data_IF_429532916260
#
_entry.id   IF_429532916260
#
_cell.length_a   1.000
_cell.length_b   1.000
_cell.length_c   1.000
_cell.angle_alpha   90.00
_cell.angle_beta   90.00
_cell.angle_gamma   90.00
#
_symmetry.space_group_name_H-M   'P 1'
#
loop_
_entity.id
_entity.type
_entity.pdbx_description
1 polymer ?
#
# COMPACT_ATOMS: atom_id res chain seq x y z
N UNK A 1 -29.06 20.01 -4.29
CA UNK A 1 -29.52 19.16 -3.84
C UNK A 1 -30.94 19.36 -3.17
N UNK A 2 -31.43 18.09 -3.10
CA UNK A 2 -32.82 17.97 -3.07
C UNK A 2 -33.61 18.95 -1.98
N UNK A 3 -33.10 18.73 -0.93
CA UNK A 3 -33.23 19.49 0.17
C UNK A 3 -33.25 21.06 -0.17
N UNK A 4 -32.12 21.62 -0.92
CA UNK A 4 -31.80 23.11 -0.96
C UNK A 4 -32.72 23.14 -2.23
N UNK A 5 -33.29 22.88 -3.08
CA UNK A 5 -34.41 22.57 -3.99
C UNK A 5 -35.93 22.93 -3.54
N UNK A 6 -35.65 22.21 -2.32
CA UNK A 6 -37.21 22.08 -1.54
C UNK A 6 -36.99 23.74 -0.80
N UNK A 7 -36.42 23.90 -0.31
CA UNK A 7 -35.73 24.84 0.49
C UNK A 7 -36.63 26.40 -0.15
N UNK A 8 -35.71 26.27 -1.59
CA UNK A 8 -35.81 27.32 -2.97
C UNK A 8 -37.17 27.31 -2.90
N UNK A 9 -37.75 26.53 -3.44
CA UNK A 9 -39.46 26.69 -3.57
C UNK A 9 -39.98 26.97 -2.02
N UNK A 10 -40.01 27.05 -1.26
CA UNK A 10 -40.62 27.26 0.24
C UNK A 10 -40.45 28.78 0.03
N UNK A 11 -39.30 29.12 -0.45
CA UNK A 11 -39.15 30.92 -0.48
C UNK A 11 -39.43 31.86 -1.40
N UNK A 12 -40.19 30.63 -2.39
CA UNK A 12 -40.59 31.38 -3.60
C UNK A 12 -42.14 32.01 -3.41
N UNK A 13 -42.25 33.28 -3.74
CA UNK A 13 -43.39 34.12 -3.62
C UNK A 13 -44.15 34.25 -4.47
N UNK A 14 -43.58 33.77 -5.98
CA UNK A 14 -44.67 33.37 -6.75
C UNK A 14 -45.33 32.09 -6.67
N UNK A 15 -46.67 32.23 -6.48
CA UNK A 15 -47.36 30.66 -6.52
C UNK A 15 -47.71 30.09 -8.06
N UNK A 16 -47.51 30.39 -8.83
CA UNK A 16 -47.71 29.84 -10.21
C UNK A 16 -46.50 28.95 -10.65
N UNK A 17 -45.33 29.40 -9.89
CA UNK A 17 -43.62 28.85 -10.18
C UNK A 17 -43.54 28.35 -8.82
N UNK A 18 -44.44 28.62 -7.64
CA UNK A 18 -44.19 27.14 -6.41
C UNK A 18 -45.01 26.03 -7.20
N UNK A 19 -46.25 25.63 -7.60
CA UNK A 19 -46.63 25.25 -7.91
C UNK A 19 -46.54 24.30 -9.11
N UNK A 20 -45.71 24.74 -9.85
CA UNK A 20 -45.26 24.03 -10.49
C UNK A 20 -43.95 23.09 -10.88
N UNK A 21 -43.33 23.74 -9.34
CA UNK A 21 -42.07 22.81 -9.17
C UNK A 21 -42.16 21.44 -7.98
N UNK A 22 -43.56 21.59 -7.62
CA UNK A 22 -44.04 20.22 -6.88
C UNK A 22 -44.14 19.41 -7.33
N UNK A 23 -44.50 18.97 -8.46
CA UNK A 23 -44.68 17.85 -9.05
C UNK A 23 -42.82 16.98 -9.14
N UNK A 24 -42.26 17.72 -9.80
CA UNK A 24 -40.60 17.60 -9.98
C UNK A 24 -40.09 17.15 -8.92
N UNK A 25 -40.45 18.13 -7.99
CA UNK A 25 -39.72 17.50 -6.39
C UNK A 25 -40.09 16.34 -5.95
N UNK A 26 -41.74 15.88 -6.14
CA UNK A 26 -41.93 14.52 -5.65
C UNK A 26 -41.47 13.67 -6.58
N UNK A 27 -41.28 13.61 -7.62
CA UNK A 27 -40.61 12.82 -8.67
C UNK A 27 -39.45 12.82 -8.28
N UNK A 28 -38.84 13.19 -8.15
CA UNK A 28 -37.05 12.93 -7.73
C UNK A 28 -36.84 12.31 -5.99
N UNK A 29 -37.92 12.98 -5.15
CA UNK A 29 -38.16 12.07 -4.03
C UNK A 29 -38.06 10.20 -4.04
N UNK A 30 -39.59 10.10 -4.80
CA UNK A 30 -39.23 8.84 -5.39
C UNK A 30 -38.61 8.12 -5.91
N UNK A 31 -37.75 9.15 -7.02
CA UNK A 31 -36.83 8.38 -7.57
C UNK A 31 -35.53 7.83 -6.20
N UNK A 32 -35.60 8.66 -5.37
CA UNK A 32 -34.98 8.82 -4.31
C UNK A 32 -34.85 7.43 -3.06
N UNK A 33 -36.58 7.49 -3.05
CA UNK A 33 -36.83 6.34 -2.40
C UNK A 33 -36.62 4.51 -3.51
N UNK A 34 -36.72 4.81 -4.31
CA UNK A 34 -36.52 3.55 -5.51
C UNK A 34 -35.01 3.63 -4.99
N UNK A 35 -34.27 4.28 -5.25
CA UNK A 35 -32.45 3.68 -4.88
C UNK A 35 -31.78 3.35 -4.05
N UNK A 36 -32.77 4.27 -2.62
CA UNK A 36 -32.85 3.53 -1.58
C UNK A 36 -33.08 1.91 -1.25
N UNK A 37 -34.03 1.90 -1.52
CA UNK A 37 -34.84 0.28 -1.82
C UNK A 37 -33.81 -0.90 -2.81
N UNK A 38 -33.54 -0.07 -4.04
CA UNK A 38 -32.26 -0.94 -4.46
C UNK A 38 -30.84 -1.04 -3.33
N UNK A 39 -30.31 -0.65 -2.99
CA UNK A 39 -29.63 -0.06 -1.93
C UNK A 39 -29.91 -1.03 -0.96
N UNK A 40 -30.62 -1.26 -0.40
CA UNK A 40 -31.18 -2.17 1.12
C UNK A 40 -31.35 -3.88 0.05
N UNK A 41 -32.21 -3.73 -0.71
CA UNK A 41 -31.89 -5.29 -1.36
C UNK A 41 -30.27 -5.82 -1.88
N UNK A 42 -29.83 -4.90 -2.16
CA UNK A 42 -28.36 -5.18 -2.44
C UNK A 42 -26.70 -5.27 -1.12
N UNK A 43 -27.39 -4.75 -0.52
CA UNK A 43 -26.56 -4.36 0.67
C UNK A 43 -26.74 -6.03 1.95
N UNK A 44 -25.52 -6.44 2.57
CA UNK A 44 -25.66 -7.58 3.62
C UNK A 44 -25.11 -7.04 5.16
N UNK A 45 -24.97 -5.60 5.13
CA UNK A 45 -24.55 -4.97 6.05
C UNK A 45 -25.89 -4.23 7.03
N UNK A 46 -25.84 -5.36 8.30
CA UNK A 46 -27.06 -4.75 9.21
C UNK A 46 -27.84 -3.57 9.97
N UNK A 47 -26.23 -2.99 10.58
CA UNK A 47 -26.09 -1.55 10.59
C UNK A 47 -25.94 -0.43 9.28
N UNK A 48 -25.70 -0.67 8.56
CA UNK A 48 -26.08 0.22 7.10
C UNK A 48 -27.37 0.00 6.63
N UNK A 49 -28.25 -0.88 6.73
CA UNK A 49 -29.38 -1.40 6.10
C UNK A 49 -30.48 -0.57 7.40
N UNK A 50 -30.04 -0.70 8.77
CA UNK A 50 -30.91 0.34 9.45
C UNK A 50 -31.00 1.51 8.96
N UNK A 51 -30.28 1.65 8.71
CA UNK A 51 -30.00 3.79 8.27
C UNK A 51 -30.71 3.78 7.10
N UNK A 52 -30.48 3.20 6.21
CA UNK A 52 -31.38 2.87 5.26
C UNK A 52 -32.54 2.47 5.00
N UNK A 53 -33.47 1.81 5.74
CA UNK A 53 -34.83 1.52 6.00
C UNK A 53 -35.23 2.87 7.09
N UNK A 54 -34.35 3.47 7.80
CA UNK A 54 -34.89 4.70 8.14
C UNK A 54 -35.22 6.11 6.79
N UNK A 55 -33.73 5.95 5.87
CA UNK A 55 -34.48 6.86 5.51
C UNK A 55 -35.75 6.36 3.94
N UNK A 56 -35.67 5.52 4.08
CA UNK A 56 -36.59 4.81 3.21
C UNK A 56 -38.17 5.12 3.92
N UNK A 57 -38.33 4.60 5.24
CA UNK A 57 -39.01 5.28 5.60
C UNK A 57 -39.52 6.88 5.77
N UNK A 58 -38.44 7.75 5.98
CA UNK A 58 -38.89 8.97 5.58
C UNK A 58 -39.06 9.87 4.05
N UNK A 59 -38.54 8.95 3.41
CA UNK A 59 -38.54 9.14 1.66
C UNK A 59 -40.28 9.16 1.13
N UNK A 60 -40.77 8.43 1.41
CA UNK A 60 -42.41 8.25 1.08
C UNK A 60 -43.30 9.45 1.12
N UNK A 61 -43.26 9.95 2.81
CA UNK A 61 -44.00 10.62 3.21
C UNK A 61 -43.53 12.28 2.71
N UNK A 62 -42.65 12.11 2.44
CA UNK A 62 -41.56 13.37 1.85
C UNK A 62 -42.49 14.06 0.06
N UNK A 63 -41.81 12.92 -0.48
CA UNK A 63 -43.04 12.69 -2.03
C UNK A 63 -44.25 13.37 -1.35
N UNK A 64 -45.22 12.19 -0.68
CA UNK A 64 -46.80 12.96 -0.58
C UNK A 64 -46.79 14.36 -0.16
N UNK A 65 -46.20 14.98 0.41
CA UNK A 65 -45.75 16.04 1.51
C UNK A 65 -45.32 16.99 0.27
N UNK A 66 -44.72 16.53 -0.82
CA UNK A 66 -44.50 17.62 -1.71
C UNK A 66 -45.51 17.71 -2.48
N UNK A 67 -46.48 16.94 -3.12
CA UNK A 67 -47.71 16.74 -3.73
C UNK A 67 -48.91 17.25 -3.11
N UNK A 68 -48.74 17.52 -1.92
CA UNK A 68 -49.86 18.02 -1.27
C UNK A 68 -49.26 19.42 -0.91
N UNK A 69 -48.21 20.25 -1.13
CA UNK A 69 -47.57 21.18 -1.13
C UNK A 69 -47.28 21.86 0.10
N UNK A 70 -47.23 20.82 1.51
CA UNK A 70 -46.82 21.07 2.63
C UNK A 70 -45.53 20.89 2.64
N UNK A 71 -44.99 21.81 1.85
CA UNK A 71 -43.08 22.19 2.04
C UNK A 71 -42.21 22.14 3.06
N UNK A 72 -42.83 22.68 4.03
CA UNK A 72 -42.21 22.38 5.51
C UNK A 72 -42.23 20.86 6.26
N UNK A 73 -43.04 20.14 5.66
CA UNK A 73 -42.77 18.83 6.23
C UNK A 73 -41.93 17.83 5.13
N UNK A 74 -42.69 18.69 4.11
CA UNK A 74 -41.56 17.79 2.57
C UNK A 74 -40.16 18.25 2.88
N UNK A 75 -39.65 19.17 3.37
CA UNK A 75 -38.08 19.43 3.88
C UNK A 75 -37.58 18.85 4.78
N UNK A 76 -38.30 19.23 5.96
CA UNK A 76 -37.89 17.92 7.08
C UNK A 76 -37.81 16.66 7.15
N UNK A 77 -38.65 15.92 6.55
CA UNK A 77 -38.79 14.77 5.60
C UNK A 77 -37.52 14.38 4.89
N UNK A 78 -37.16 15.10 4.21
CA UNK A 78 -36.14 15.21 3.46
C UNK A 78 -34.92 15.52 4.26
N UNK A 79 -34.67 16.41 4.93
CA UNK A 79 -34.02 16.02 6.01
C UNK A 79 -33.33 15.35 6.57
N UNK A 80 -34.33 14.63 7.17
CA UNK A 80 -33.73 13.20 8.11
C UNK A 80 -33.27 12.06 6.86
N UNK A 81 -34.19 12.32 5.62
CA UNK A 81 -33.11 11.01 4.35
C UNK A 81 -31.97 11.59 3.84
N UNK A 82 -32.01 12.62 4.43
CA UNK A 82 -29.88 13.34 3.86
C UNK A 82 -29.64 13.42 5.20
N UNK A 83 -29.82 12.66 6.42
CA UNK A 83 -29.00 12.87 7.62
C UNK A 83 -29.06 11.25 7.27
N UNK A 84 -29.76 10.18 7.59
CA UNK A 84 -30.07 8.60 7.09
C UNK A 84 -28.58 8.07 6.21
N UNK A 85 -28.92 8.90 5.30
CA UNK A 85 -27.63 8.12 3.84
C UNK A 85 -26.55 9.07 4.40
N UNK A 86 -25.83 10.43 5.21
CA UNK A 86 -25.10 10.05 5.02
C UNK A 86 -24.45 9.52 6.29
N UNK A 87 -25.01 9.34 7.51
CA UNK A 87 -24.97 8.14 8.86
C UNK A 87 -24.62 7.18 8.20
N UNK A 88 -25.48 5.94 7.20
CA UNK A 88 -25.72 4.96 5.99
C UNK A 88 -23.41 5.13 5.52
N UNK A 89 -23.41 6.51 5.00
CA UNK A 89 -21.74 6.40 4.16
C UNK A 89 -20.94 6.38 5.14
N UNK A 90 -21.16 6.55 6.48
CA UNK A 90 -19.82 7.14 7.46
C UNK A 90 -20.07 5.47 8.23
N UNK A 91 -20.52 4.74 7.89
CA UNK A 91 -20.75 3.36 8.85
C UNK A 91 -20.23 2.44 7.61
N UNK A 92 -20.29 2.65 6.54
CA UNK A 92 -19.49 2.33 5.21
C UNK A 92 -17.93 2.14 5.20
N UNK A 93 -17.75 3.63 5.33
CA UNK A 93 -16.25 4.25 5.65
C UNK A 93 -15.50 3.59 6.74
N UNK A 94 -16.34 3.20 7.54
CA UNK A 94 -15.79 2.63 8.57
C UNK A 94 -15.69 1.24 8.54
N UNK A 95 -16.88 0.38 7.90
CA UNK A 95 -16.20 -1.17 7.51
C UNK A 95 -15.15 -1.30 6.55
N UNK A 96 -15.64 0.03 5.81
CA UNK A 96 -14.13 -0.49 4.57
C UNK A 96 -12.66 -0.56 5.14
N UNK A 97 -12.31 0.76 6.10
CA UNK A 97 -11.41 0.74 7.06
C UNK A 97 -10.71 0.01 8.16
N UNK A 98 -12.13 -0.73 8.56
CA UNK A 98 -11.72 -1.71 9.63
C UNK A 98 -11.37 -3.33 8.46
N UNK A 99 -12.07 -3.52 7.41
CA UNK A 99 -11.67 -4.37 6.85
C UNK A 99 -10.47 -4.89 6.05
N UNK A 100 -10.29 -3.22 5.76
CA UNK A 100 -8.68 -3.66 5.06
C UNK A 100 -7.67 -3.41 6.06
N UNK A 101 -8.05 -2.64 6.95
CA UNK A 101 -7.04 -2.97 8.50
C UNK A 101 -6.59 -4.22 8.96
N UNK A 102 -8.15 -5.20 8.71
CA UNK A 102 -8.17 -6.58 9.78
C UNK A 102 -7.13 -7.45 8.22
N UNK A 103 -7.87 -7.30 6.88
CA UNK A 103 -6.82 -7.65 5.82
C UNK A 103 -5.41 -7.48 5.94
N UNK A 104 -4.91 -6.46 6.06
CA UNK A 104 -3.48 -5.81 6.67
C UNK A 104 -2.60 -6.71 7.39
N UNK A 105 -3.60 -6.58 8.46
CA UNK A 105 -2.90 -7.91 9.97
C UNK A 105 -3.25 -9.11 9.18
N UNK A 106 -3.59 -9.68 8.66
CA UNK A 106 -3.81 -10.82 8.43
C UNK A 106 -2.51 -11.65 7.29
N UNK A 107 -2.72 -9.90 6.62
CA UNK A 107 -1.14 -10.18 5.36
C UNK A 107 0.12 -10.50 6.21
N UNK A 108 0.58 -9.28 7.27
CA UNK A 108 1.50 -9.34 7.91
C UNK A 108 1.60 -10.26 9.05
N UNK A 109 0.69 -10.98 9.67
CA UNK A 109 0.71 -11.77 10.64
C UNK A 109 1.52 -13.34 10.05
N UNK A 110 0.80 -13.35 8.12
CA UNK A 110 1.10 -14.40 7.53
C UNK A 110 3.08 -14.22 6.63
N UNK A 111 3.29 -12.86 6.56
CA UNK A 111 4.42 -12.37 6.12
C UNK A 111 5.46 -12.83 7.21
N UNK A 112 5.74 -12.07 8.18
CA UNK A 112 6.67 -12.09 9.00
C UNK A 112 7.00 -13.44 9.88
N UNK A 113 6.91 -14.33 9.74
CA UNK A 113 7.08 -15.65 10.01
C UNK A 113 7.97 -16.49 9.34
N UNK A 114 7.54 -16.27 8.12
CA UNK A 114 8.49 -16.59 6.80
C UNK A 114 9.71 -15.75 6.23
N UNK A 115 9.61 -14.32 6.89
CA UNK A 115 10.49 -13.15 6.23
C UNK A 115 11.21 -13.80 7.46
N UNK A 116 11.41 -13.68 8.88
CA UNK A 116 11.87 -14.34 10.09
C UNK A 116 12.92 -15.47 9.71
N UNK A 117 12.22 -16.54 8.73
CA UNK A 117 12.64 -17.70 8.52
C UNK A 117 14.21 -17.58 7.01
N UNK A 118 13.70 -16.79 6.68
CA UNK A 118 14.78 -16.17 5.41
C UNK A 118 16.03 -15.29 5.82
N UNK A 119 15.93 -14.32 6.57
CA UNK A 119 16.59 -14.07 7.49
C UNK A 119 17.42 -14.89 8.26
N UNK A 120 16.97 -16.02 9.24
CA UNK A 120 17.91 -17.25 9.57
C UNK A 120 18.26 -17.74 9.02
N UNK A 121 17.89 -18.29 7.63
CA UNK A 121 18.55 -19.00 6.84
C UNK A 121 19.79 -18.21 5.95
N UNK A 122 19.61 -16.80 6.19
CA UNK A 122 20.48 -15.83 5.49
C UNK A 122 22.09 -15.57 6.16
N UNK A 123 21.47 -15.63 7.76
CA UNK A 123 22.59 -15.24 8.63
C UNK A 123 23.41 -16.55 8.44
N UNK A 124 22.84 -17.89 8.41
CA UNK A 124 23.29 -19.04 8.35
C UNK A 124 24.79 -19.31 7.48
N UNK A 125 24.15 -18.55 6.19
CA UNK A 125 24.70 -18.43 4.77
C UNK A 125 26.14 -17.56 5.12
N UNK A 126 25.69 -16.24 5.62
CA UNK A 126 27.08 -15.68 5.93
C UNK A 126 27.75 -16.07 6.76
N UNK A 127 27.26 -16.40 7.53
CA UNK A 127 28.60 -17.33 8.77
C UNK A 127 29.14 -18.57 8.24
N UNK A 128 28.22 -19.19 7.42
CA UNK A 128 29.28 -20.34 6.48
C UNK A 128 30.42 -19.70 5.45
N UNK A 129 30.00 -18.89 5.16
CA UNK A 129 30.58 -17.84 3.45
C UNK A 129 31.93 -17.35 4.66
N UNK A 130 31.89 -16.82 5.85
CA UNK A 130 32.94 -16.36 6.49
C UNK A 130 33.68 -17.23 7.10
N UNK A 131 33.26 -18.49 7.22
CA UNK A 131 34.57 -19.88 7.36
C UNK A 131 34.78 -20.31 6.42
N UNK A 132 33.90 -20.67 5.23
CA UNK A 132 35.39 -21.22 3.87
C UNK A 132 36.02 -19.60 3.76
N UNK A 133 35.61 -18.50 3.96
CA UNK A 133 36.94 -17.45 3.69
C UNK A 133 37.95 -17.59 4.12
N UNK A 134 38.02 -18.04 5.53
CA UNK A 134 39.05 -17.89 6.86
C UNK A 134 40.08 -19.09 6.09
N UNK A 135 39.10 -20.32 6.04
CA UNK A 135 39.56 -21.26 5.73
C UNK A 135 40.85 -21.13 4.36
N UNK A 136 40.42 -20.67 3.32
CA UNK A 136 41.24 -20.20 1.98
C UNK A 136 42.25 -19.07 2.21
N UNK A 137 41.76 -17.73 3.43
CA UNK A 137 43.14 -17.28 3.87
C UNK A 137 44.14 -18.24 4.13
N UNK A 138 43.85 -19.06 5.00
CA UNK A 138 44.95 -19.71 5.91
C UNK A 138 45.40 -20.94 4.89
N UNK A 139 45.26 -21.18 4.10
CA UNK A 139 46.00 -21.65 2.37
C UNK A 139 46.89 -21.13 2.12
N UNK A 140 48.59 -21.65 1.61
CA UNK A 140 49.27 -20.68 1.10
C UNK A 140 48.92 -20.33 -0.73
N UNK A 141 48.00 -21.27 -0.90
CA UNK A 141 47.20 -21.20 -2.49
C UNK A 141 46.28 -20.26 -2.34
N UNK A 142 45.57 -19.93 -1.32
CA UNK A 142 44.07 -18.92 -1.47
C UNK A 142 43.59 -19.25 -2.15
N UNK A 143 43.10 -20.97 -2.25
CA UNK A 143 42.38 -21.77 -2.82
C UNK A 143 41.35 -22.69 -2.32
N UNK A 144 39.74 -23.09 -2.85
CA UNK A 144 39.60 -23.73 -1.92
C UNK A 144 39.54 -25.07 -2.25
N UNK A 145 39.09 -26.26 -1.83
CA UNK A 145 39.33 -27.61 -1.91
C UNK A 145 38.16 -27.95 -2.26
N UNK A 146 37.69 -29.02 -3.33
CA UNK A 146 36.67 -29.42 -3.99
C UNK A 146 35.16 -29.63 -3.57
N UNK A 147 35.78 -30.36 -1.62
CA UNK A 147 34.50 -30.49 -1.03
C UNK A 147 34.15 -29.04 -0.49
N UNK A 148 34.66 -28.27 -0.66
CA UNK A 148 34.42 -26.41 -0.13
C UNK A 148 33.68 -25.49 -1.18
N UNK A 149 34.52 -26.24 -2.62
CA UNK A 149 33.17 -25.54 -3.51
C UNK A 149 32.03 -25.92 -3.59
N UNK A 150 31.71 -27.49 -3.19
CA UNK A 150 30.49 -28.28 -2.93
C UNK A 150 29.63 -26.89 -2.52
N UNK A 151 30.21 -26.94 -0.97
CA UNK A 151 29.73 -26.41 -0.16
C UNK A 151 29.01 -25.26 -0.99
N UNK A 152 30.07 -23.83 -1.52
CA UNK A 152 30.01 -22.87 -1.88
C UNK A 152 28.81 -23.17 -3.07
N UNK A 153 28.97 -23.93 -3.84
CA UNK A 153 27.80 -24.28 -4.78
C UNK A 153 26.36 -24.46 -4.04
N UNK A 154 26.92 -25.03 -2.82
CA UNK A 154 25.34 -25.55 -2.35
C UNK A 154 24.72 -23.77 -1.56
N UNK A 155 25.76 -23.16 -1.09
CA UNK A 155 25.28 -21.75 -0.45
C UNK A 155 24.95 -20.98 -1.86
N UNK A 156 25.16 -21.06 -3.07
CA UNK A 156 25.09 -19.79 -4.46
C UNK A 156 23.41 -20.67 -4.36
N UNK A 157 22.92 -21.73 -4.89
CA UNK A 157 21.95 -22.40 -4.40
C UNK A 157 20.41 -22.12 -3.61
N UNK A 158 21.15 -22.11 -3.00
CA UNK A 158 20.31 -21.64 -1.43
C UNK A 158 19.83 -20.10 -1.30
N UNK A 159 20.83 -19.29 -1.74
CA UNK A 159 20.86 -17.95 -2.45
C UNK A 159 19.55 -17.56 -3.52
N UNK A 160 19.74 -18.63 -4.11
CA UNK A 160 18.71 -18.51 -5.42
C UNK A 160 17.16 -19.07 -5.05
N UNK A 161 17.40 -20.14 -4.35
CA UNK A 161 16.17 -20.26 -3.29
C UNK A 161 15.50 -19.21 -2.63
N UNK A 162 15.88 -18.67 -1.48
CA UNK A 162 15.73 -17.78 -0.83
C UNK A 162 15.06 -16.30 -2.06
N UNK A 163 16.04 -16.03 -3.03
CA UNK A 163 15.81 -15.11 -3.79
C UNK A 163 14.29 -15.07 -4.31
N UNK A 164 13.91 -16.88 -4.81
CA UNK A 164 12.86 -17.30 -5.62
C UNK A 164 11.97 -16.85 -4.23
N UNK A 165 11.83 -17.39 -3.18
CA UNK A 165 11.05 -17.14 -2.29
C UNK A 165 10.44 -15.67 -1.38
N UNK A 166 11.50 -14.93 -1.44
CA UNK A 166 11.12 -12.99 -1.33
C UNK A 166 10.00 -13.12 -2.59
N UNK A 167 10.57 -12.89 -3.78
CA UNK A 167 9.64 -12.94 -5.47
C UNK A 167 8.19 -13.38 -4.97
N UNK A 168 8.14 -14.59 -4.25
CA UNK A 168 6.83 -14.80 -4.51
C UNK A 168 5.94 -14.16 -2.83
N UNK A 169 6.61 -13.96 -2.04
CA UNK A 169 6.11 -13.12 -1.24
C UNK A 169 5.88 -12.13 -1.64
N UNK A 170 6.92 -10.85 -2.10
CA UNK A 170 6.00 -10.18 -3.19
C UNK A 170 5.29 -10.20 -4.28
N UNK A 171 5.04 -11.33 -4.62
CA UNK A 171 3.80 -11.30 -5.61
C UNK A 171 2.65 -11.30 -4.73
N UNK A 172 2.67 -11.34 -3.66
CA UNK A 172 1.41 -11.73 -2.76
C UNK A 172 0.68 -10.12 -1.99
N UNK A 173 1.78 -9.31 -2.21
CA UNK A 173 1.91 -7.72 -1.80
C UNK A 173 1.34 -6.85 -2.95
N UNK A 174 0.21 -5.92 -2.79
CA UNK A 174 -0.26 -4.79 -3.52
C UNK A 174 1.14 -3.86 -4.55
N UNK A 175 0.69 -3.72 -6.08
CA UNK A 175 1.81 -2.98 -6.67
C UNK A 175 2.00 -1.56 -5.95
N UNK A 176 2.06 -0.99 -5.34
CA UNK A 176 1.87 0.32 -4.70
C UNK A 176 2.87 0.00 -3.43
N UNK A 177 3.19 -1.02 -2.92
CA UNK A 177 3.54 -1.20 -1.74
C UNK A 177 5.01 -0.91 -1.79
N UNK A 178 5.36 -0.20 -0.84
CA UNK A 178 7.12 -0.04 -0.67
C UNK A 178 7.46 -1.02 0.10
N UNK A 179 7.19 -1.98 0.73
CA UNK A 179 7.48 -3.52 1.12
C UNK A 179 7.54 -4.46 0.00
N UNK A 180 6.80 -4.63 -1.07
CA UNK A 180 6.88 -5.15 -1.93
C UNK A 180 8.27 -4.58 -2.40
N UNK A 181 8.83 -3.77 -3.21
CA UNK A 181 9.57 -3.53 -3.86
C UNK A 181 10.91 -3.14 -2.74
N UNK A 182 10.88 -3.15 -1.49
CA UNK A 182 11.88 -3.52 -0.94
C UNK A 182 11.91 -5.53 -0.89
N UNK A 183 11.31 -5.91 -0.51
CA UNK A 183 11.77 -7.55 -0.62
C UNK A 183 11.95 -7.67 -2.17
N UNK A 184 11.71 -7.21 -3.92
CA UNK A 184 11.99 -7.30 -4.72
C UNK A 184 13.87 -7.26 -4.98
N UNK A 185 13.65 -5.79 -4.26
CA UNK A 185 15.44 -5.51 -4.32
C UNK A 185 16.13 -6.34 -3.33
N UNK A 186 15.97 -6.61 -1.91
CA UNK A 186 16.37 -7.72 -1.34
C UNK A 186 16.60 -9.10 -2.46
N UNK A 187 15.49 -9.40 -2.89
CA UNK A 187 15.71 -10.74 -3.58
C UNK A 187 16.71 -10.99 -4.58
N UNK A 188 16.64 -9.53 -5.28
CA UNK A 188 18.26 -9.47 -6.06
C UNK A 188 19.49 -9.18 -5.88
N UNK A 189 19.55 -8.59 -4.68
CA UNK A 189 20.73 -8.95 -3.78
C UNK A 189 21.23 -10.21 -3.79
N UNK A 190 19.83 -11.49 -2.79
CA UNK A 190 20.38 -12.48 -2.93
C UNK A 190 20.78 -13.49 -4.56
N UNK A 191 20.05 -12.60 -5.63
CA UNK A 191 20.76 -13.21 -6.61
C UNK A 191 22.34 -12.79 -7.05
N UNK A 192 22.78 -11.51 -6.43
CA UNK A 192 23.83 -10.94 -7.15
C UNK A 192 25.11 -11.79 -6.34
N UNK A 193 24.79 -12.18 -4.84
CA UNK A 193 25.49 -13.21 -4.34
C UNK A 193 25.63 -14.39 -4.22
N UNK A 194 24.79 -15.27 -4.56
CA UNK A 194 24.33 -16.04 -5.58
C UNK A 194 25.73 -16.04 -6.72
N UNK A 195 25.51 -15.33 -7.39
CA UNK A 195 26.30 -15.24 -8.79
C UNK A 195 27.91 -15.19 -8.17
N UNK A 196 28.53 -14.44 -7.42
CA UNK A 196 29.68 -14.34 -6.43
C UNK A 196 30.25 -15.39 -6.13
N UNK A 197 28.96 -16.16 -5.29
CA UNK A 197 29.21 -17.70 -5.08
C UNK A 197 29.69 -19.02 -5.77
N UNK A 198 28.84 -18.91 -6.95
CA UNK A 198 28.68 -19.54 -8.25
C UNK A 198 30.66 -19.18 -8.78
N UNK A 199 30.87 -18.08 -8.64
CA UNK A 199 32.11 -17.29 -9.21
C UNK A 199 33.60 -17.84 -8.02
N UNK A 200 32.95 -19.11 -7.03
CA UNK A 200 34.05 -19.18 -5.65
C UNK A 200 34.33 -18.09 -5.05
N UNK A 201 33.32 -16.67 -5.03
CA UNK A 201 33.98 -15.50 -4.42
C UNK A 201 33.36 -15.71 -2.92
N UNK A 202 34.14 -15.66 -2.16
CA UNK A 202 33.53 -16.15 -1.03
C UNK A 202 34.56 -14.99 -0.03
N UNK A 203 34.82 -13.85 -0.50
CA UNK A 203 35.93 -12.72 0.26
C UNK A 203 35.28 -11.68 0.98
N UNK A 204 35.37 -10.70 1.21
CA UNK A 204 35.11 -9.74 1.90
C UNK A 204 33.90 -8.68 0.95
N UNK A 205 33.85 -8.94 -0.16
CA UNK A 205 32.92 -7.94 -0.88
C UNK A 205 32.00 -8.85 -0.84
N UNK A 206 31.97 -10.33 -1.02
CA UNK A 206 30.51 -10.89 -1.34
C UNK A 206 29.65 -11.01 0.30
N UNK A 207 30.63 -10.91 1.62
CA UNK A 207 30.37 -11.11 3.02
C UNK A 207 29.59 -9.49 3.16
N UNK A 208 30.20 -8.12 3.05
CA UNK A 208 29.64 -6.76 2.91
C UNK A 208 28.21 -7.43 2.13
N UNK A 209 28.21 -7.49 0.85
CA UNK A 209 26.75 -7.73 0.15
C UNK A 209 25.89 -8.40 1.15
N UNK A 210 26.38 -9.50 1.66
CA UNK A 210 25.25 -10.58 2.32
C UNK A 210 24.82 -9.70 4.00
N UNK A 211 25.78 -9.02 4.07
CA UNK A 211 25.69 -8.18 5.43
C UNK A 211 24.65 -7.00 4.90
N UNK A 212 24.76 -6.35 4.33
CA UNK A 212 23.95 -5.07 3.92
C UNK A 212 22.14 -6.21 3.29
N UNK A 213 22.45 -6.72 2.90
CA UNK A 213 21.18 -7.88 2.60
C UNK A 213 20.42 -7.90 3.61
N UNK A 214 21.12 -8.44 5.21
CA UNK A 214 20.54 -8.93 6.38
C UNK A 214 19.88 -7.62 6.97
N UNK A 215 20.90 -6.69 7.05
CA UNK A 215 20.57 -5.03 7.56
C UNK A 215 19.04 -5.05 6.87
N UNK A 216 18.74 -4.93 5.54
CA UNK A 216 17.71 -4.55 4.72
C UNK A 216 16.20 -5.30 5.18
N UNK A 217 17.09 -7.05 5.22
CA UNK A 217 15.58 -8.18 5.93
C UNK A 217 15.22 -7.23 7.39
N UNK A 218 16.40 -7.14 7.87
CA UNK A 218 15.69 -6.26 9.48
C UNK A 218 14.90 -4.79 9.16
N UNK A 219 15.15 -4.07 8.67
CA UNK A 219 14.38 -2.91 7.93
C UNK A 219 13.38 -3.64 7.56
N UNK A 220 12.86 -4.49 6.75
CA UNK A 220 11.13 -4.38 6.36
C UNK A 220 10.41 -5.39 7.20
N UNK A 221 11.49 -5.91 7.89
CA UNK A 221 10.49 -6.94 9.18
C UNK A 221 10.30 -5.53 10.10
N UNK A 222 10.90 -4.89 10.35
CA UNK A 222 10.42 -3.39 11.57
C UNK A 222 9.32 -2.86 10.95
N UNK A 223 9.73 -2.42 9.73
CA UNK A 223 8.39 -1.65 9.09
C UNK A 223 7.48 -2.47 8.82
N UNK A 224 7.03 -4.27 8.37
CA UNK A 224 6.23 -4.42 8.83
C UNK A 224 5.41 -4.33 9.93
N UNK A 225 5.94 -4.28 10.98
CA UNK A 225 5.92 -4.71 12.53
C UNK A 225 5.37 -3.33 13.29
N UNK A 226 5.99 -2.27 12.85
CA UNK A 226 5.31 -1.11 13.05
C UNK A 226 4.00 -0.69 12.23
N UNK A 227 3.71 -0.93 10.84
CA UNK A 227 2.90 -1.03 10.60
C UNK A 227 1.25 -2.00 10.81
N UNK A 228 1.83 -2.66 11.56
CA UNK A 228 0.61 -3.82 12.40
C UNK A 228 0.32 -2.68 13.71
N UNK A 229 1.72 -2.17 14.22
CA UNK A 229 1.05 -1.07 15.54
C UNK A 229 0.57 -0.34 15.55
N UNK A 230 0.72 0.43 14.10
CA UNK A 230 -0.03 1.61 13.71
C UNK A 230 -1.42 1.36 13.64
N UNK A 231 -2.10 -0.24 13.11
CA UNK A 231 -3.10 -0.52 12.79
C UNK A 231 -4.08 -0.95 13.52
N UNK A 232 -3.73 -1.05 15.17
CA UNK A 232 -4.40 -1.54 16.16
C UNK A 232 -5.43 -0.25 16.27
N UNK A 233 -6.60 -0.63 16.83
CA UNK A 233 -7.45 1.07 16.97
C UNK A 233 -6.64 1.23 18.23
N UNK A 234 -6.43 2.62 18.68
CA UNK A 234 -6.23 3.33 19.94
C UNK A 234 -7.36 3.18 20.68
N UNK A 235 -7.83 2.64 21.38
CA UNK A 235 -8.64 2.87 22.38
C UNK A 235 -9.10 3.71 22.98
N UNK A 236 -7.99 4.64 23.07
CA UNK A 236 -8.08 5.88 24.07
C UNK A 236 -8.15 7.15 23.30
N UNK A 237 -7.90 7.67 21.68
CA UNK A 237 -7.71 8.48 21.42
C UNK A 237 -9.98 9.08 20.91
N UNK A 238 -9.73 9.79 21.52
CA UNK A 238 -11.26 10.60 21.53
C UNK A 238 -11.27 11.54 20.26
N UNK A 239 -12.56 11.26 19.53
CA UNK A 239 -13.07 12.11 18.15
C UNK A 239 -12.32 12.96 17.68
N UNK A 240 -11.30 13.16 17.49
CA UNK A 240 -11.59 14.73 16.21
C UNK A 240 -11.62 14.41 15.16
N UNK A 241 -13.17 14.77 14.73
CA UNK A 241 -13.51 14.87 13.55
C UNK A 241 -12.67 15.85 12.64
N UNK A 242 -12.44 15.98 11.24
CA UNK A 242 -11.59 17.07 10.14
C UNK A 242 -10.39 16.51 9.89
N UNK A 243 -10.08 15.09 9.07
CA UNK A 243 -9.00 15.18 8.28
C UNK A 243 -9.78 14.69 6.80
N UNK A 244 -9.47 15.23 6.21
CA UNK A 244 -10.00 15.38 4.49
C UNK A 244 -9.65 13.97 3.94
N UNK A 245 -10.58 13.15 3.39
CA UNK A 245 -10.57 12.13 2.63
C UNK A 245 -8.99 11.23 1.75
N UNK A 246 -8.54 12.19 1.69
CA UNK A 246 -6.74 12.63 0.84
C UNK A 246 -6.01 12.13 1.94
N UNK A 247 -5.88 12.06 3.46
CA UNK A 247 -5.04 11.64 4.08
C UNK A 247 -5.06 10.05 4.48
N UNK A 248 -6.17 9.60 4.74
CA UNK A 248 -6.05 8.05 4.56
C UNK A 248 -5.72 7.19 3.95
N UNK A 249 -5.07 7.46 2.92
CA UNK A 249 -4.33 7.05 1.67
C UNK A 249 -2.77 7.40 1.88
N UNK A 250 -2.54 7.93 2.82
CA UNK A 250 -0.63 8.06 3.30
C UNK A 250 -0.57 6.69 3.59
N UNK A 251 0.49 5.99 3.42
CA UNK A 251 1.11 4.62 3.64
C UNK A 251 1.51 5.46 5.12
N UNK A 252 1.84 4.24 5.98
CA UNK A 252 2.48 4.52 7.17
C UNK A 252 3.60 4.80 7.10
N UNK A 253 3.95 5.92 8.72
CA UNK A 253 4.96 6.32 8.83
C UNK A 253 6.50 5.40 8.45
N UNK A 254 5.98 4.16 8.85
CA UNK A 254 7.19 3.08 8.38
C UNK A 254 7.13 2.40 7.12
N UNK A 255 6.47 2.81 6.05
CA UNK A 255 6.40 2.79 4.82
C UNK A 255 7.02 3.90 3.93
N UNK A 256 6.92 4.73 4.55
CA UNK A 256 7.56 6.20 4.28
C UNK A 256 8.93 6.55 4.79
N UNK A 257 9.53 5.68 5.61
CA UNK A 257 10.95 5.29 6.03
C UNK A 257 11.86 4.70 5.56
N UNK A 258 11.11 3.52 5.00
CA UNK A 258 11.24 2.49 4.28
C UNK A 258 12.03 3.47 2.99
N UNK A 259 11.12 3.99 2.70
CA UNK A 259 11.57 4.57 1.30
C UNK A 259 12.58 5.62 1.37
N UNK A 260 12.59 5.95 2.58
CA UNK A 260 13.58 7.29 2.83
C UNK A 260 15.07 6.35 3.17
N UNK A 261 14.83 5.40 3.65
CA UNK A 261 16.12 4.51 3.58
C UNK A 261 16.60 4.01 2.49
N UNK A 262 15.71 3.45 1.51
CA UNK A 262 16.35 3.10 0.53
C UNK A 262 16.25 4.83 -0.58
N UNK A 263 16.30 5.56 -0.35
CA UNK A 263 16.27 6.84 -0.96
C UNK A 263 17.84 7.06 -0.80
N UNK A 264 17.98 7.40 0.29
CA UNK A 264 19.37 7.76 1.31
C UNK A 264 20.66 6.53 0.60
N UNK A 265 20.25 5.03 0.48
CA UNK A 265 21.55 4.22 -0.20
C UNK A 265 21.86 4.46 -1.36
N UNK A 266 20.72 4.65 -2.60
CA UNK A 266 20.81 5.14 -3.47
C UNK A 266 21.56 6.38 -3.92
N UNK A 267 21.45 7.89 -3.00
CA UNK A 267 22.22 8.42 -3.01
C UNK A 267 23.42 8.37 -2.44
N UNK A 268 23.91 7.26 -1.35
CA UNK A 268 25.33 6.71 -0.88
C UNK A 268 26.03 6.18 -1.94
N UNK A 269 25.39 4.81 -2.67
CA UNK A 269 26.03 4.61 -3.95
C UNK A 269 25.97 5.04 -5.30
N UNK A 270 25.47 6.22 -5.25
CA UNK A 270 26.01 7.48 -6.45
C UNK A 270 26.53 8.28 -6.11
N UNK A 271 26.63 8.69 -5.21
CA UNK A 271 28.02 9.38 -4.43
C UNK A 271 29.64 8.58 -4.41
N UNK A 272 29.45 7.84 -4.05
CA UNK A 272 30.57 6.15 -4.44
C UNK A 272 30.78 6.41 -5.86
N UNK A 273 30.32 5.87 -6.85
CA UNK A 273 30.47 6.04 -8.30
C UNK A 273 30.86 6.81 -8.72
N UNK A 274 30.23 8.30 -8.18
CA UNK A 274 30.71 9.48 -8.68
C UNK A 274 32.53 9.75 -8.42
N UNK A 275 32.77 9.89 -6.81
CA UNK A 275 33.75 9.34 -6.46
C UNK A 275 34.88 8.68 -6.95
N UNK A 276 34.70 7.65 -7.81
CA UNK A 276 35.32 6.79 -8.59
C UNK A 276 35.57 7.41 -10.09
N UNK A 277 34.38 7.73 -10.55
CA UNK A 277 34.52 8.70 -11.75
C UNK A 277 35.57 9.99 -11.59
N UNK A 278 35.39 10.51 -10.61
CA UNK A 278 36.34 11.41 -10.28
C UNK A 278 37.34 11.87 -10.30
N UNK A 279 37.87 10.25 -9.55
CA UNK A 279 39.18 10.01 -9.64
C UNK A 279 39.93 9.08 -11.30
N UNK A 280 39.09 8.41 -11.50
CA UNK A 280 39.56 7.29 -12.91
C UNK A 280 39.31 8.36 -13.99
N UNK A 281 38.77 9.50 -14.33
CA UNK A 281 38.42 10.30 -15.49
C UNK A 281 36.95 9.11 -15.96
N UNK A 282 36.92 7.93 -15.85
CA UNK A 282 35.35 7.56 -16.36
C UNK A 282 35.42 6.02 -15.43
N UNK A 283 33.86 5.76 -15.75
CA UNK A 283 33.96 4.46 -14.57
C UNK A 283 34.24 3.02 -15.42
N UNK A 284 34.75 2.45 -15.03
CA UNK A 284 35.07 0.85 -15.28
C UNK A 284 33.92 0.36 -16.01
N UNK A 285 33.36 -0.50 -16.86
CA UNK A 285 32.63 -1.37 -17.51
C UNK A 285 31.76 -2.07 -16.14
N UNK A 286 32.26 -2.45 -15.00
CA UNK A 286 31.12 -3.01 -14.27
C UNK A 286 30.52 -2.24 -13.43
N UNK A 287 31.06 -0.88 -13.15
CA UNK A 287 30.88 0.31 -12.20
C UNK A 287 29.55 0.61 -13.50
N UNK A 288 29.89 0.96 -14.81
CA UNK A 288 29.09 1.30 -15.47
C UNK A 288 27.73 0.79 -15.78
N UNK A 289 27.24 -0.53 -15.33
CA UNK A 289 26.18 -1.18 -15.40
C UNK A 289 25.58 -0.96 -13.88
N UNK A 290 26.59 -1.25 -12.88
CA UNK A 290 26.39 -0.13 -11.69
C UNK A 290 25.46 0.71 -11.67
N UNK A 291 25.94 2.10 -12.14
CA UNK A 291 24.62 3.28 -12.71
C UNK A 291 24.04 3.02 -13.51
N UNK A 292 23.71 2.17 -14.35
CA UNK A 292 22.17 2.14 -14.82
C UNK A 292 21.44 1.18 -14.04
N UNK A 293 21.87 0.20 -13.29
CA UNK A 293 21.01 -0.26 -12.45
C UNK A 293 20.71 0.63 -11.06
N UNK A 294 21.20 1.56 -10.59
CA UNK A 294 21.06 3.02 -9.83
C UNK A 294 20.15 3.87 -10.71
N UNK A 295 19.90 4.47 -11.66
CA UNK A 295 18.90 5.11 -12.43
C UNK A 295 17.82 4.53 -12.64
N UNK A 296 17.87 2.97 -12.78
CA UNK A 296 16.86 2.23 -12.99
C UNK A 296 15.90 2.07 -11.60
N UNK A 297 16.80 2.02 -10.57
CA UNK A 297 16.13 2.14 -9.38
C UNK A 297 16.09 3.66 -8.80
N UNK A 298 16.24 4.53 -9.17
CA UNK A 298 15.89 6.21 -8.88
C UNK A 298 14.41 5.98 -9.24
N UNK A 299 14.40 5.60 -10.76
CA UNK A 299 13.18 5.90 -11.16
C UNK A 299 11.79 4.95 -10.91
N UNK A 300 12.05 3.75 -10.28
CA UNK A 300 10.90 3.22 -9.93
C UNK A 300 11.04 3.82 -8.21
N UNK A 301 12.00 3.86 -7.55
CA UNK A 301 11.68 4.93 -6.67
C UNK A 301 10.76 6.28 -6.75
N UNK A 302 10.67 6.71 -7.87
CA UNK A 302 10.36 8.30 -8.25
C UNK A 302 8.78 7.90 -8.49
N UNK A 303 8.70 6.72 -9.48
CA UNK A 303 7.33 5.98 -9.87
C UNK A 303 6.50 5.64 -8.71
N UNK A 304 7.22 5.08 -7.42
CA UNK A 304 6.43 4.31 -6.47
C UNK A 304 6.04 5.91 -5.45
N UNK A 305 6.60 6.67 -5.49
CA UNK A 305 6.44 7.93 -4.49
C UNK A 305 5.15 8.98 -5.35
N UNK A 306 5.14 9.05 -6.60
CA UNK A 306 4.57 9.27 -7.29
C UNK A 306 3.03 8.94 -7.52
N UNK A 307 2.85 7.22 -7.58
CA UNK A 307 1.78 6.55 -7.17
C UNK A 307 1.13 6.94 -6.08
N UNK A 308 1.96 6.80 -4.98
CA UNK A 308 1.61 7.28 -3.60
C UNK A 308 0.48 8.29 -3.73
N UNK A 309 1.61 9.86 -4.11
CA UNK A 309 0.95 11.00 -4.02
C UNK A 309 -0.30 10.92 -4.67
N UNK A 310 -0.38 10.26 -5.93
CA UNK A 310 -1.65 10.51 -6.75
C UNK A 310 -2.35 9.34 -6.99
N UNK A 311 -2.76 8.68 -6.26
CA UNK A 311 -3.55 7.08 -6.64
C UNK A 311 -4.71 7.58 -7.33
N UNK A 312 -5.51 8.66 -7.48
CA UNK A 312 -6.87 8.82 -8.51
C UNK A 312 -6.29 9.05 -10.01
N UNK A 313 -4.73 9.01 -10.44
CA UNK A 313 -4.71 9.33 -11.51
C UNK A 313 -4.35 8.06 -12.41
N UNK A 314 -3.93 6.86 -12.05
CA UNK A 314 -3.70 5.52 -12.33
C UNK A 314 -4.87 4.33 -12.33
N UNK A 315 -6.28 4.37 -11.50
CA UNK A 315 -7.30 4.12 -12.15
C UNK A 315 -7.77 4.43 -13.82
N UNK A 316 -7.50 5.70 -13.93
CA UNK A 316 -7.91 5.69 -15.49
C UNK A 316 -6.50 5.43 -16.83
N UNK A 317 -5.66 4.97 -16.29
CA UNK A 317 -4.57 4.63 -17.34
C UNK A 317 -4.91 3.15 -17.68
N UNK A 318 -5.34 2.71 -16.56
CA UNK A 318 -5.88 0.77 -17.09
C UNK A 318 -7.12 0.38 -17.49
N UNK A 319 -7.92 1.28 -17.36
CA UNK A 319 -9.42 1.08 -17.79
C UNK A 319 -9.48 2.00 -19.38
N UNK A 320 -8.57 2.21 -20.01
CA UNK A 320 -8.75 2.78 -21.99
C UNK A 320 -7.78 2.43 -22.60
N UNK A 321 -8.50 0.69 -22.68
CA UNK A 321 -7.90 0.33 -24.15
C UNK A 321 -8.77 -0.22 -24.94
N UNK A 322 -9.38 0.04 -25.59
CA UNK A 322 -10.81 -0.32 -26.79
C UNK A 322 -10.35 -1.87 -27.34
#
# INVERSE_FOLDING_TARGET
TLVEDLRVAREEEDLQARTARLPVLADRQDQVAIEITSLLENSSETMVNDQLALARLAAGPASMACREGHLDEATGLAEEVALALQRSLGLLDQLEKTTRNQLAFRMVDQLDPKLQAIRDQQQRVLEKTRQLNQVRQQRPAGTLLRSEQITVSGLAALEQQLADKLAELAGTLNDVSAVRFALMEVGRMMQQVGGLLEAEQVGEDCQQLQQELLDRLDQVCSALAESLASSLPDTSAGMKAGSTETDALLQSPAELQLLLSMQQQVLEETRMLERIRQRQGSLPPRQQQQHRELVSRQQQLVQLVARIRNPARTVRQEGGQP
#
